data_IF_681760736505
#
_entry.id   IF_681760736505
#
_cell.length_a   1.000
_cell.length_b   1.000
_cell.length_c   1.000
_cell.angle_alpha   90.00
_cell.angle_beta   90.00
_cell.angle_gamma   90.00
#
_symmetry.space_group_name_H-M   'P 1'
#
loop_
_entity.id
_entity.type
_entity.pdbx_description
1 polymer ?
#
# COMPACT_ATOMS: atom_id res chain seq x y z
N UNK A 1 13.01 20.26 -2.51
CA UNK A 1 11.69 19.60 -3.22
C UNK A 1 11.11 18.69 -1.88
N UNK A 2 9.79 19.03 -1.37
CA UNK A 2 9.54 18.48 -0.52
C UNK A 2 8.10 17.35 -1.18
N UNK A 3 8.17 16.24 -0.87
CA UNK A 3 7.17 15.09 -0.81
C UNK A 3 5.70 15.78 -0.07
N UNK A 4 4.58 15.76 -1.13
CA UNK A 4 3.50 16.54 -0.33
C UNK A 4 2.99 16.03 0.94
N UNK A 5 2.48 16.73 1.54
CA UNK A 5 1.74 16.14 2.64
C UNK A 5 1.10 14.64 2.62
N UNK A 6 0.28 14.36 1.31
CA UNK A 6 -0.89 13.61 0.80
C UNK A 6 0.01 11.97 1.26
N UNK A 7 1.81 12.25 0.63
CA UNK A 7 2.81 11.12 0.94
C UNK A 7 2.73 10.74 2.13
N UNK A 8 2.99 11.40 2.61
CA UNK A 8 3.04 11.20 4.84
C UNK A 8 1.70 10.89 4.89
N UNK A 9 0.71 11.17 4.81
CA UNK A 9 -0.84 10.81 5.44
C UNK A 9 -0.89 9.16 4.59
N UNK A 10 -0.63 8.67 3.60
CA UNK A 10 -1.19 7.40 3.56
C UNK A 10 -0.32 6.71 4.03
N UNK A 11 1.00 6.81 5.04
CA UNK A 11 1.63 5.85 5.79
C UNK A 11 1.15 6.05 6.98
N UNK A 12 0.07 7.28 7.48
CA UNK A 12 -0.95 7.05 8.45
C UNK A 12 -1.94 5.80 8.39
N UNK A 13 -2.82 6.04 7.13
CA UNK A 13 -3.92 5.37 7.52
C UNK A 13 -3.89 3.55 7.03
N UNK A 14 -2.28 3.38 6.91
CA UNK A 14 -2.58 1.53 7.30
C UNK A 14 -2.44 0.95 8.52
N UNK A 15 -2.03 1.65 9.05
CA UNK A 15 -2.52 1.18 10.55
C UNK A 15 -3.35 0.17 11.24
N UNK A 16 -4.91 0.94 10.88
CA UNK A 16 -6.39 -0.03 11.07
C UNK A 16 -6.12 -0.71 10.20
N UNK A 17 -5.47 -1.45 9.06
CA UNK A 17 -5.67 -2.63 8.32
C UNK A 17 -5.16 -3.95 8.92
N UNK A 18 -3.69 -3.04 9.65
CA UNK A 18 -3.20 -4.69 10.61
C UNK A 18 -3.63 -5.26 12.11
N UNK A 19 -5.11 -4.58 12.10
CA UNK A 19 -5.40 -5.02 13.48
C UNK A 19 -6.60 -5.88 13.14
N UNK A 20 -7.06 -6.60 12.29
CA UNK A 20 -7.94 -7.38 11.51
C UNK A 20 -7.05 -8.83 11.64
N UNK A 21 -6.10 -8.85 11.52
CA UNK A 21 -5.27 -10.39 10.98
C UNK A 21 -4.43 -10.98 12.22
N UNK A 22 -5.64 -11.79 12.93
CA UNK A 22 -4.65 -12.14 13.98
C UNK A 22 -6.57 -13.38 14.56
N UNK A 23 -6.45 -14.37 13.31
CA UNK A 23 -7.93 -14.94 13.97
C UNK A 23 -8.42 -16.54 12.74
N UNK A 24 -7.74 -16.94 12.63
CA UNK A 24 -8.22 -18.22 12.95
C UNK A 24 -8.60 -19.84 11.30
N UNK A 25 -7.74 -20.36 11.32
CA UNK A 25 -8.09 -21.70 10.79
C UNK A 25 -8.17 -22.06 9.39
N UNK A 26 -7.48 -22.39 9.23
CA UNK A 26 -7.67 -24.19 7.83
C UNK A 26 -9.14 -23.86 6.61
N UNK A 27 -8.41 -22.99 5.54
CA UNK A 27 -8.84 -24.24 3.97
C UNK A 27 -8.23 -24.06 3.12
N UNK A 28 -7.46 -25.07 2.43
CA UNK A 28 -5.98 -25.00 1.18
C UNK A 28 -7.20 -24.77 0.15
N UNK A 29 -7.16 -23.85 -1.14
CA UNK A 29 -7.28 -23.51 -1.89
C UNK A 29 -8.00 -22.64 -2.57
N UNK A 30 -7.15 -21.19 -2.64
CA UNK A 30 -7.56 -20.12 -3.40
C UNK A 30 -5.69 -18.88 -3.45
N UNK A 31 -5.01 -19.23 -3.87
CA UNK A 31 -3.97 -19.15 -4.60
C UNK A 31 -2.97 -17.88 -3.26
N UNK A 32 -2.90 -16.43 -4.01
CA UNK A 32 -2.14 -15.72 -2.45
C UNK A 32 -3.35 -15.51 -1.47
N UNK A 33 -4.42 -15.88 -1.48
CA UNK A 33 -5.08 -15.77 0.23
C UNK A 33 -4.89 -16.44 1.26
N UNK A 34 -3.39 -17.52 1.26
CA UNK A 34 -3.40 -18.16 2.41
C UNK A 34 -2.59 -16.62 3.25
N UNK A 35 -3.25 -17.19 4.87
CA UNK A 35 -3.13 -15.74 5.51
C UNK A 35 -1.77 -15.64 5.42
N UNK A 36 -0.11 -16.58 5.88
CA UNK A 36 0.85 -16.07 5.18
C UNK A 36 1.03 -15.52 3.81
N UNK A 37 0.72 -15.83 2.73
CA UNK A 37 0.97 -15.50 1.55
C UNK A 37 0.68 -13.93 1.39
N UNK A 38 -0.18 -13.76 1.82
CA UNK A 38 -0.91 -12.68 1.77
C UNK A 38 -0.50 -11.17 2.34
N UNK A 39 -0.07 -11.44 3.77
CA UNK A 39 -0.01 -10.61 4.56
C UNK A 39 1.91 -10.83 4.20
N UNK A 40 2.86 -11.88 3.62
CA UNK A 40 3.71 -11.45 3.33
C UNK A 40 4.16 -10.39 1.68
N UNK A 41 2.77 -10.61 1.57
CA UNK A 41 3.29 -9.83 -0.03
C UNK A 41 2.84 -7.84 0.51
N UNK A 42 2.08 -7.68 0.96
CA UNK A 42 1.42 -6.36 1.93
C UNK A 42 3.08 -6.04 2.01
N UNK A 43 3.57 -6.86 3.36
CA UNK A 43 4.61 -6.89 3.96
C UNK A 43 5.39 -6.06 3.13
N UNK A 44 5.79 -7.09 2.07
CA UNK A 44 6.89 -6.43 1.22
C UNK A 44 6.92 -5.21 0.21
N UNK A 45 5.31 -4.97 -0.17
CA UNK A 45 5.20 -4.04 -1.15
C UNK A 45 5.76 -2.37 -0.03
N UNK A 46 5.13 -3.02 1.80
CA UNK A 46 5.52 -1.96 2.21
C UNK A 46 6.81 -1.35 2.18
N UNK A 47 7.86 -2.44 2.57
CA UNK A 47 8.82 -2.24 2.87
C UNK A 47 9.58 -1.47 1.58
N UNK A 48 9.39 -2.12 0.33
CA UNK A 48 9.95 -1.11 -0.75
C UNK A 48 9.36 0.12 -1.25
N UNK A 49 7.80 0.48 -0.39
CA UNK A 49 7.80 1.61 -0.38
C UNK A 49 7.98 2.71 0.99
N UNK A 50 8.83 1.99 1.96
CA UNK A 50 9.46 2.51 2.77
C UNK A 50 11.09 2.71 2.25
N UNK A 51 11.30 2.22 1.38
CA UNK A 51 12.64 2.39 0.88
C UNK A 51 12.89 3.49 0.03
N UNK A 52 11.57 3.28 -0.65
CA UNK A 52 12.26 4.40 -1.77
C UNK A 52 12.00 5.73 -1.27
N UNK A 53 11.00 5.89 -0.22
CA UNK A 53 10.86 6.99 0.81
C UNK A 53 12.25 7.62 1.39
N UNK A 54 13.24 6.66 1.59
CA UNK A 54 14.08 7.07 2.31
C UNK A 54 15.18 7.17 1.35
N UNK A 55 14.91 6.41 0.64
CA UNK A 55 15.87 6.89 -1.00
C UNK A 55 15.74 8.47 -1.49
N UNK A 56 14.70 8.53 -1.83
CA UNK A 56 14.02 10.21 -2.32
C UNK A 56 14.11 11.11 -0.76
N UNK A 57 14.19 10.32 0.29
CA UNK A 57 15.12 11.91 1.44
C UNK A 57 16.40 12.13 1.57
N UNK A 58 17.34 11.10 1.40
CA UNK A 58 18.62 11.43 1.23
C UNK A 58 18.68 11.88 -0.17
N UNK A 59 18.06 11.14 -1.56
CA UNK A 59 18.57 12.26 -2.52
C UNK A 59 16.67 12.70 -3.54
N UNK A 60 16.39 13.70 -3.44
CA UNK A 60 15.10 14.12 -3.88
C UNK A 60 15.11 14.67 -5.52
N UNK A 61 15.68 13.57 -5.92
CA UNK A 61 15.95 13.67 -7.50
C UNK A 61 14.55 13.75 -8.07
N UNK A 62 13.86 13.91 -9.37
CA UNK A 62 12.49 12.98 -10.04
C UNK A 62 12.64 12.02 -9.65
N UNK A 63 14.26 11.06 -10.11
CA UNK A 63 13.94 9.51 -10.39
C UNK A 63 13.30 8.85 -9.17
N UNK A 64 13.88 9.36 -7.83
CA UNK A 64 13.96 8.69 -6.35
C UNK A 64 11.95 9.27 -5.84
N UNK A 65 11.59 10.59 -6.41
CA UNK A 65 10.38 11.16 -6.82
C UNK A 65 9.53 9.66 -7.32
N UNK A 66 9.43 9.43 -8.62
CA UNK A 66 9.04 8.40 -9.37
C UNK A 66 9.54 7.12 -9.06
N UNK A 67 10.25 6.70 -8.21
CA UNK A 67 10.22 5.76 -7.50
C UNK A 67 9.58 5.64 -5.94
N UNK A 68 9.17 6.73 -5.29
CA UNK A 68 8.14 6.70 -4.55
C UNK A 68 7.00 6.54 -4.86
N UNK A 69 6.02 7.12 -5.93
CA UNK A 69 5.40 6.96 -5.84
C UNK A 69 4.96 5.92 -7.09
N UNK A 70 5.75 4.99 -7.85
CA UNK A 70 5.55 3.91 -8.25
C UNK A 70 5.62 2.51 -7.20
N UNK A 71 6.47 2.90 -5.96
CA UNK A 71 5.91 2.08 -4.86
C UNK A 71 5.03 2.22 -3.98
N UNK A 72 4.34 3.20 -4.09
CA UNK A 72 3.31 3.64 -3.17
C UNK A 72 1.96 3.09 -3.94
N UNK A 73 1.96 3.19 -5.24
CA UNK A 73 0.89 2.71 -5.91
C UNK A 73 1.11 0.93 -5.69
N UNK A 74 1.84 0.19 -5.85
CA UNK A 74 1.91 -0.90 -6.00
C UNK A 74 1.99 -1.47 -4.47
N UNK A 75 2.36 -0.77 -3.57
CA UNK A 75 1.71 -1.10 -2.39
C UNK A 75 0.11 -1.13 -2.19
N UNK A 76 -0.46 -0.15 -2.61
CA UNK A 76 -1.77 0.11 -2.84
C UNK A 76 -2.66 -0.81 -3.42
N UNK A 77 -2.23 -1.50 -4.41
CA UNK A 77 -2.67 -2.43 -5.45
C UNK A 77 -2.65 -3.82 -4.64
N UNK A 78 -1.58 -4.14 -4.07
CA UNK A 78 -1.39 -4.78 -2.95
C UNK A 78 -2.96 -5.51 -2.14
N UNK A 79 -2.79 -4.13 -1.29
CA UNK A 79 -3.92 -3.92 0.03
C UNK A 79 -5.24 -4.25 -1.01
N UNK A 80 -5.43 -3.78 -2.42
CA UNK A 80 -6.70 -3.84 -3.08
C UNK A 80 -6.70 -5.35 -3.22
N UNK A 81 -5.56 -6.17 -3.60
CA UNK A 81 -5.42 -7.57 -4.35
C UNK A 81 -6.11 -8.66 -3.33
N UNK A 82 -5.28 -8.40 -1.41
CA UNK A 82 -5.87 -9.10 -0.47
C UNK A 82 -7.91 -8.76 -0.02
N UNK A 83 -7.98 -7.80 -0.81
CA UNK A 83 -9.41 -7.49 -0.29
C UNK A 83 -10.21 -9.05 -0.52
N UNK A 84 -10.14 -9.67 -1.61
CA UNK A 84 -10.71 -10.80 -1.76
C UNK A 84 -10.68 -12.20 -0.84
N UNK A 85 -9.31 -11.93 -0.10
CA UNK A 85 -9.03 -12.81 0.89
C UNK A 85 -9.63 -12.32 2.44
N UNK A 86 -9.57 -11.21 2.62
CA UNK A 86 -10.21 -10.42 4.04
C UNK A 86 -11.81 -10.25 4.10
N UNK A 87 -12.61 -11.32 4.74
CA UNK A 87 -13.67 -10.98 5.05
C UNK A 87 -13.88 -9.90 5.56
N UNK A 88 -14.15 -8.47 5.07
CA UNK A 88 -14.70 -7.14 5.26
C UNK A 88 -16.25 -6.66 4.64
N UNK A 89 -16.71 -5.95 5.52
CA UNK A 89 -17.77 -5.24 4.92
C UNK A 89 -18.04 -4.13 4.03
N UNK A 90 -17.09 -3.52 4.69
CA UNK A 90 -16.16 -2.30 3.86
C UNK A 90 -15.38 -2.36 2.31
N UNK A 91 -15.87 -3.59 1.44
CA UNK A 91 -14.67 -3.59 0.53
C UNK A 91 -15.19 -2.61 -0.42
N UNK A 92 -16.19 -2.16 -0.64
CA UNK A 92 -16.26 -0.48 -1.52
C UNK A 92 -15.38 0.74 -1.10
N UNK A 93 -15.92 0.73 0.50
CA UNK A 93 -15.34 1.59 1.06
C UNK A 93 -13.61 1.87 0.90
N UNK A 94 -13.39 0.97 0.57
CA UNK A 94 -11.78 0.48 1.27
C UNK A 94 -11.38 0.69 -0.69
N UNK A 95 -11.83 -0.11 -1.61
CA UNK A 95 -11.51 0.30 -2.89
C UNK A 95 -11.99 1.75 -3.41
N UNK A 96 -12.45 2.83 -2.90
CA UNK A 96 -12.53 4.08 -3.18
C UNK A 96 -11.62 4.47 -2.50
N UNK A 97 -11.19 4.67 -1.25
CA UNK A 97 -9.73 5.14 -0.37
C UNK A 97 -9.05 4.64 -1.03
N UNK A 98 -8.42 3.12 -1.78
CA UNK A 98 -7.23 3.30 -2.55
C UNK A 98 -7.21 4.30 -4.15
N UNK A 99 -8.34 3.96 -4.77
CA UNK A 99 -8.48 4.63 -5.90
C UNK A 99 -8.40 6.12 -5.48
N UNK A 100 -8.87 6.85 -4.51
CA UNK A 100 -8.37 8.24 -3.92
C UNK A 100 -7.01 8.48 -3.80
N UNK A 101 -6.19 7.61 -3.12
CA UNK A 101 -4.87 7.26 -2.58
C UNK A 101 -3.77 7.53 -3.84
N UNK A 102 -4.74 6.45 -4.76
CA UNK A 102 -3.99 6.17 -6.52
C UNK A 102 -3.92 7.76 -6.99
N UNK A 103 -4.94 8.35 -7.10
CA UNK A 103 -4.92 9.64 -8.06
C UNK A 103 -4.23 10.58 -7.38
N UNK A 104 -4.28 11.00 -6.03
CA UNK A 104 -3.32 11.94 -5.29
C UNK A 104 -2.06 11.78 -5.73
N UNK A 105 -1.95 10.13 -5.06
CA UNK A 105 0.24 10.41 -5.71
C UNK A 105 0.02 10.12 -6.96
N UNK A 106 -0.71 9.97 -8.14
CA UNK A 106 -0.32 10.02 -9.44
C UNK A 106 -0.32 11.41 -9.74
N UNK A 107 -1.44 12.06 -9.16
CA UNK A 107 -1.29 13.78 -9.18
C UNK A 107 -0.05 14.11 -8.79
N UNK A 108 1.00 13.96 -8.26
CA UNK A 108 2.12 14.69 -7.89
C UNK A 108 3.30 15.25 -8.77
N UNK A 109 3.76 16.18 -8.78
CA UNK A 109 4.48 16.41 -10.02
C UNK A 109 5.96 16.00 -8.95
N UNK A 110 6.97 15.34 -10.00
CA UNK A 110 7.72 15.12 -9.38
C UNK A 110 9.14 16.37 -9.96
N UNK A 111 8.35 16.79 -10.69
CA UNK A 111 9.60 18.36 -11.47
C UNK A 111 9.88 19.25 -10.40
#
# INVERSE_FOLDING_TARGET
MKLSKSITNIALTCTALLAFGCGGSDDDGLGNCSESAWTQIVANEAALYSDALFAYQNDPSAANCDNVKSAAVNYLEALRDILDCVPTTNRAEINDAIDDAQEEVNSEDCN
#
